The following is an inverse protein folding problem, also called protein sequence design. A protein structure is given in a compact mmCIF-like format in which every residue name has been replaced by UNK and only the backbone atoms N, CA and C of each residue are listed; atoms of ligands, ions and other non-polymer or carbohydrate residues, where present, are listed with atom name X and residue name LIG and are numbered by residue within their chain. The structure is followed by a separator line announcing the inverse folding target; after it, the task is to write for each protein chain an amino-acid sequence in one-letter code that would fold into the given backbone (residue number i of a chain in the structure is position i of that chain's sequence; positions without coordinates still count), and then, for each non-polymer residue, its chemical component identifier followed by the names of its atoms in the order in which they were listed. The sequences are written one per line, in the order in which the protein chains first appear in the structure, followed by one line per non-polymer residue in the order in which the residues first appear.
data_IF_565643410888
#
_entry.id   IF_565643410888
#
_cell.length_a   1.000
_cell.length_b   1.000
_cell.length_c   1.000
_cell.angle_alpha   90.00
_cell.angle_beta   90.00
_cell.angle_gamma   90.00
#
_symmetry.space_group_name_H-M   'P 1'
#
loop_
_entity.id
_entity.type
_entity.pdbx_description
1 polymer ?
#
# COMPACT_ATOMS: atom_id res chain seq x y z
N UNK A 1 -27.24 -75.13 43.10
CA UNK A 1 -25.88 -74.61 41.97
C UNK A 1 -26.33 -73.75 40.81
N UNK A 2 -24.77 -72.64 41.30
CA UNK A 2 -24.01 -72.20 40.57
C UNK A 2 -24.79 -70.72 40.02
N UNK A 3 -24.24 -69.43 40.36
CA UNK A 3 -24.01 -68.14 39.64
C UNK A 3 -23.37 -68.56 38.75
N UNK A 4 -23.79 -67.27 37.18
CA UNK A 4 -23.03 -65.52 37.30
C UNK A 4 -24.07 -64.45 36.87
N UNK A 5 -24.72 -63.84 37.44
CA UNK A 5 -23.76 -62.48 37.60
C UNK A 5 -23.64 -61.29 36.03
N UNK A 6 -24.50 -60.42 36.33
CA UNK A 6 -24.29 -59.47 35.74
C UNK A 6 -23.03 -58.47 35.58
N UNK A 7 -21.72 -58.30 35.04
CA UNK A 7 -21.25 -57.48 35.01
C UNK A 7 -21.60 -55.97 33.71
N UNK A 8 -21.05 -55.45 34.50
CA UNK A 8 -21.38 -53.66 34.16
C UNK A 8 -20.36 -53.35 32.78
N UNK A 9 -21.13 -51.80 32.59
CA UNK A 9 -20.31 -51.31 31.63
C UNK A 9 -19.31 -50.89 31.95
N UNK A 10 -18.12 -51.18 31.10
CA UNK A 10 -16.85 -50.13 31.18
C UNK A 10 -16.55 -48.85 29.87
N UNK A 11 -16.76 -47.75 30.20
CA UNK A 11 -17.04 -46.99 29.15
C UNK A 11 -15.73 -46.26 29.52
N UNK A 12 -14.16 -46.15 29.04
CA UNK A 12 -13.36 -45.54 28.91
C UNK A 12 -11.69 -46.23 28.01
N UNK A 13 -11.01 -45.03 27.67
CA UNK A 13 -11.09 -44.00 27.33
C UNK A 13 -10.57 -43.46 25.54
N UNK A 14 -11.36 -42.96 24.95
CA UNK A 14 -11.12 -41.98 23.70
C UNK A 14 -10.97 -41.08 23.51
N UNK A 15 -10.42 -40.54 25.14
CA UNK A 15 -10.39 -39.22 24.92
C UNK A 15 -8.91 -38.36 25.13
N UNK A 16 -7.43 -38.94 25.11
CA UNK A 16 -6.18 -38.14 25.32
C UNK A 16 -5.81 -38.18 24.36
N UNK A 17 -5.71 -39.24 22.91
CA UNK A 17 -5.64 -39.04 21.64
C UNK A 17 -6.32 -37.90 21.08
N UNK A 18 -7.07 -38.32 20.92
CA UNK A 18 -8.38 -37.28 20.11
C UNK A 18 -7.70 -35.44 20.60
N UNK A 19 -7.62 -35.80 21.39
CA UNK A 19 -7.26 -34.06 22.27
C UNK A 19 -6.28 -33.85 22.17
N UNK A 20 -4.86 -34.55 22.19
CA UNK A 20 -3.63 -34.28 21.94
C UNK A 20 -3.37 -33.92 19.97
N UNK A 21 -4.17 -34.34 19.44
CA UNK A 21 -4.16 -34.10 17.78
C UNK A 21 -4.88 -33.35 17.49
N UNK A 22 -6.09 -32.75 18.16
CA UNK A 22 -6.87 -31.53 17.76
C UNK A 22 -5.92 -30.66 18.53
N UNK A 23 -5.01 -30.67 19.57
CA UNK A 23 -4.12 -29.18 20.07
C UNK A 23 -3.10 -29.05 18.71
N UNK A 24 -2.64 -30.13 18.03
CA UNK A 24 -0.85 -30.50 17.52
C UNK A 24 -2.18 -29.68 16.28
N UNK A 25 -3.38 -29.94 15.65
CA UNK A 25 -3.28 -29.45 14.49
C UNK A 25 -4.36 -27.73 14.44
N UNK A 26 -4.42 -27.71 16.02
CA UNK A 26 -4.83 -26.41 16.06
C UNK A 26 -3.98 -25.42 16.17
N UNK A 27 -2.49 -25.76 16.46
CA UNK A 27 -1.01 -25.54 16.56
C UNK A 27 -0.91 -24.90 15.10
N UNK A 28 -0.84 -26.03 14.44
CA UNK A 28 -0.20 -26.24 13.00
C UNK A 28 -1.18 -24.89 12.23
N UNK A 29 -2.44 -24.95 12.33
CA UNK A 29 -3.33 -23.83 11.72
C UNK A 29 -2.70 -22.69 11.64
N UNK A 30 -3.10 -22.29 13.45
CA UNK A 30 -2.69 -20.88 14.30
C UNK A 30 -0.87 -20.70 13.58
N UNK A 31 0.00 -21.43 13.46
CA UNK A 31 1.05 -20.93 12.90
C UNK A 31 1.13 -20.76 11.87
N UNK A 32 0.47 -21.46 10.70
CA UNK A 32 0.05 -21.34 9.24
C UNK A 32 -0.52 -19.85 8.88
N UNK A 33 -1.74 -19.43 9.68
CA UNK A 33 -2.34 -18.72 9.05
C UNK A 33 -1.06 -17.12 9.98
N UNK A 34 -0.33 -16.99 10.76
CA UNK A 34 0.44 -16.06 11.17
C UNK A 34 1.61 -16.11 10.16
N UNK A 35 2.26 -17.24 9.98
CA UNK A 35 3.06 -17.26 8.52
C UNK A 35 2.36 -16.39 7.54
N UNK A 36 1.32 -16.37 6.76
CA UNK A 36 0.76 -16.21 5.50
C UNK A 36 0.38 -14.71 6.18
N UNK A 37 0.07 -14.48 7.06
CA UNK A 37 -0.27 -12.47 7.80
C UNK A 37 0.95 -12.12 7.92
N UNK A 38 2.21 -12.41 7.85
CA UNK A 38 3.15 -11.99 8.22
C UNK A 38 4.18 -11.99 6.79
N UNK A 39 3.82 -12.95 5.70
CA UNK A 39 4.17 -12.78 4.64
C UNK A 39 3.37 -11.71 3.46
N UNK A 40 2.33 -11.63 4.04
CA UNK A 40 1.59 -10.75 3.40
C UNK A 40 1.84 -9.14 4.05
N UNK A 41 2.12 -9.48 4.73
CA UNK A 41 2.49 -7.68 5.44
C UNK A 41 3.71 -7.68 5.29
N UNK A 42 4.65 -8.41 4.88
CA UNK A 42 5.95 -8.19 4.52
C UNK A 42 5.89 -7.68 3.03
N UNK A 43 5.38 -8.60 2.39
CA UNK A 43 5.61 -7.91 0.64
C UNK A 43 4.61 -7.27 0.82
N UNK A 44 3.34 -6.71 1.11
CA UNK A 44 3.07 -5.35 0.97
C UNK A 44 4.12 -3.98 1.76
N UNK A 45 4.77 -4.26 2.70
CA UNK A 45 5.60 -2.96 3.44
C UNK A 45 6.83 -3.52 2.20
N UNK A 46 7.28 -3.95 1.52
CA UNK A 46 8.89 -4.29 0.44
C UNK A 46 8.29 -3.27 -0.77
N UNK A 47 6.86 -3.01 -1.08
CA UNK A 47 6.29 -2.57 -1.72
C UNK A 47 6.55 -1.26 -2.32
N UNK A 48 6.58 -0.44 -0.72
CA UNK A 48 6.68 1.03 -0.45
C UNK A 48 8.41 1.60 -1.14
N UNK A 49 7.78 2.65 -2.03
CA UNK A 49 8.70 3.36 -2.70
C UNK A 49 9.69 4.19 -1.79
N UNK A 50 10.42 4.28 -1.41
CA UNK A 50 11.46 5.05 -0.52
C UNK A 50 11.31 6.50 -1.07
N UNK A 51 11.26 6.84 -2.26
CA UNK A 51 11.75 8.56 -3.05
C UNK A 51 10.24 9.08 -2.66
N UNK A 52 8.92 8.24 -2.93
CA UNK A 52 7.61 8.51 -2.81
C UNK A 52 7.22 8.79 -1.36
N UNK A 53 7.80 7.72 -0.25
CA UNK A 53 7.43 8.03 1.05
C UNK A 53 8.27 9.56 1.38
N UNK A 54 9.58 9.39 1.19
CA UNK A 54 10.44 11.17 1.58
C UNK A 54 9.96 12.12 1.12
N UNK A 55 9.22 12.12 0.05
CA UNK A 55 8.62 13.42 -0.90
C UNK A 55 7.43 13.62 -0.08
N UNK A 56 6.72 12.87 0.39
CA UNK A 56 5.05 13.22 1.45
C UNK A 56 5.80 13.12 2.73
N UNK A 57 6.71 13.05 3.27
CA UNK A 57 7.05 13.44 4.68
C UNK A 57 7.41 14.77 4.31
N UNK A 58 8.08 15.31 3.86
CA UNK A 58 8.18 16.70 3.64
C UNK A 58 7.70 17.69 3.23
N UNK A 59 7.68 19.03 3.95
CA UNK A 59 7.32 19.60 4.17
C UNK A 59 7.27 20.98 2.55
N UNK A 60 6.41 20.67 1.84
CA UNK A 60 6.29 21.94 0.05
C UNK A 60 6.46 23.15 0.46
N UNK A 61 7.08 23.56 -0.17
CA UNK A 61 6.86 25.12 -0.82
C UNK A 61 6.39 25.73 -1.75
N UNK A 62 5.36 25.99 -1.78
CA UNK A 62 4.37 26.57 -3.17
C UNK A 62 5.12 27.42 -4.29
N UNK A 63 5.63 28.51 -3.94
CA UNK A 63 6.31 29.56 -4.92
C UNK A 63 7.84 28.44 -5.28
N UNK A 64 8.55 27.73 -5.00
CA UNK A 64 9.63 26.78 -5.00
C UNK A 64 8.62 25.64 -6.61
N UNK A 65 7.03 25.15 -6.28
CA UNK A 65 6.68 24.23 -6.80
C UNK A 65 5.80 25.20 -8.17
N UNK A 66 5.68 26.13 -7.75
CA UNK A 66 5.34 26.61 -9.35
C UNK A 66 6.60 27.20 -10.15
N UNK A 67 7.51 27.43 -9.95
CA UNK A 67 8.51 27.02 -10.36
C UNK A 67 8.92 26.05 -10.89
N UNK A 68 8.94 25.05 -10.42
CA UNK A 68 8.86 23.58 -11.33
C UNK A 68 7.83 23.31 -12.14
N UNK A 69 7.19 23.56 -11.93
CA UNK A 69 5.55 23.36 -12.49
C UNK A 69 5.80 23.94 -13.83
N UNK A 70 6.37 25.58 -13.89
CA UNK A 70 6.18 26.07 -15.18
C UNK A 70 8.14 25.79 -15.69
N UNK A 71 8.97 24.87 -15.56
CA UNK A 71 10.14 24.92 -16.10
C UNK A 71 9.78 23.33 -16.92
N UNK A 72 8.82 21.92 -16.23
CA UNK A 72 8.87 21.17 -16.36
C UNK A 72 7.64 20.15 -17.00
N UNK A 73 6.04 21.14 -16.56
CA UNK A 73 4.71 20.52 -16.45
C UNK A 73 4.01 21.83 -17.66
N UNK A 74 4.30 23.16 -17.48
CA UNK A 74 3.62 24.34 -18.08
C UNK A 74 3.36 23.93 -19.53
N UNK A 75 4.30 23.62 -20.06
CA UNK A 75 4.81 23.47 -21.60
C UNK A 75 3.78 22.16 -22.65
N UNK A 76 3.01 21.75 -21.61
CA UNK A 76 1.84 20.47 -21.94
C UNK A 76 0.83 21.12 -21.25
N UNK A 77 0.57 21.40 -19.72
CA UNK A 77 -0.48 21.58 -19.28
C UNK A 77 -0.76 22.75 -19.07
N UNK A 78 -0.56 23.65 -19.71
CA UNK A 78 -0.41 24.84 -19.81
C UNK A 78 -0.11 25.89 -18.30
N UNK A 79 0.38 27.09 -18.38
CA UNK A 79 0.84 27.63 -17.33
C UNK A 79 0.10 27.91 -15.99
N UNK A 80 -1.35 27.79 -16.03
CA UNK A 80 -2.06 27.83 -14.99
C UNK A 80 -2.86 26.23 -15.26
N UNK A 81 -2.31 25.33 -15.38
CA UNK A 81 -2.89 23.68 -15.51
C UNK A 81 -3.82 23.82 -16.10
N UNK A 82 -4.30 24.66 -17.60
CA UNK A 82 -5.39 24.13 -17.78
C UNK A 82 -5.88 23.65 -18.84
N UNK A 83 -4.75 22.85 -19.05
CA UNK A 83 -4.61 21.96 -20.29
C UNK A 83 -4.08 22.55 -21.57
N UNK A 84 -3.33 21.89 -22.46
CA UNK A 84 -2.99 22.14 -23.95
C UNK A 84 -2.71 21.12 -25.08
N UNK A 85 -1.62 20.41 -24.53
CA UNK A 85 -1.16 18.87 -25.52
C UNK A 85 -1.68 17.76 -24.02
N UNK A 86 -1.26 18.24 -22.81
CA UNK A 86 -1.51 17.11 -22.18
C UNK A 86 -2.71 17.61 -21.19
N UNK A 87 -3.41 16.75 -20.35
CA UNK A 87 -4.83 17.11 -20.08
C UNK A 87 -4.12 18.10 -18.87
N UNK A 88 -5.49 18.33 -18.48
CA UNK A 88 -6.00 19.99 -17.42
C UNK A 88 -5.50 18.81 -15.87
N UNK A 89 -4.67 20.48 -15.57
CA UNK A 89 -4.44 19.46 -13.84
C UNK A 89 -5.07 20.20 -12.39
N UNK A 90 -6.35 21.03 -13.06
CA UNK A 90 -6.49 22.27 -12.75
C UNK A 90 -7.82 21.36 -11.85
N UNK A 91 -7.61 21.05 -10.34
CA UNK A 91 -8.17 20.18 -9.53
C UNK A 91 -7.73 18.70 -9.44
N UNK A 92 -6.53 18.56 -10.10
CA UNK A 92 -5.72 16.99 -9.88
C UNK A 92 -5.61 16.43 -8.65
N UNK A 93 -5.92 17.34 -7.51
CA UNK A 93 -5.78 16.80 -6.36
C UNK A 93 -7.20 16.37 -5.68
N UNK A 94 -7.95 16.37 -6.60
CA UNK A 94 -9.30 16.15 -5.93
C UNK A 94 -9.74 15.01 -6.20
N UNK A 95 -8.93 14.36 -7.47
CA UNK A 95 -9.17 12.97 -8.26
C UNK A 95 -7.92 12.21 -7.93
N UNK A 96 -6.83 13.00 -7.72
CA UNK A 96 -5.50 11.87 -7.50
C UNK A 96 -4.85 12.04 -6.07
N UNK A 97 -4.34 10.80 -5.22
CA UNK A 97 -3.84 10.73 -4.33
C UNK A 97 -2.26 11.28 -4.79
N UNK A 98 -1.61 11.94 -3.47
CA UNK A 98 0.24 12.39 -3.65
C UNK A 98 0.66 11.40 -4.20
N UNK A 99 0.68 10.37 -3.63
CA UNK A 99 1.26 8.99 -3.79
C UNK A 99 1.01 9.04 -5.17
N UNK A 100 -0.03 8.41 -5.80
CA UNK A 100 -0.10 8.06 -7.30
C UNK A 100 0.14 9.64 -8.05
N UNK A 101 -0.02 10.59 -7.49
CA UNK A 101 0.76 12.17 -8.76
C UNK A 101 2.37 11.58 -8.65
N UNK A 102 2.65 11.43 -7.25
CA UNK A 102 4.03 11.33 -7.38
C UNK A 102 5.39 10.08 -8.51
N UNK A 103 4.09 9.17 -8.21
CA UNK A 103 4.23 7.93 -9.19
C UNK A 103 4.20 8.44 -10.79
N UNK A 104 2.91 8.65 -11.13
CA UNK A 104 2.55 9.18 -12.18
C UNK A 104 3.84 10.29 -12.92
N UNK A 105 4.32 10.98 -12.03
CA UNK A 105 5.34 11.98 -12.78
C UNK A 105 6.49 11.49 -12.84
N UNK A 106 6.93 10.33 -11.89
CA UNK A 106 8.40 9.31 -12.06
C UNK A 106 8.44 8.35 -12.89
N UNK A 107 7.10 7.70 -12.86
CA UNK A 107 7.39 6.02 -14.00
C UNK A 107 7.47 6.12 -15.37
N UNK A 108 7.15 7.72 -15.78
CA UNK A 108 7.22 7.70 -17.64
C UNK A 108 6.28 6.66 -18.35
N UNK A 109 5.17 5.84 -17.51
CA UNK A 109 4.59 5.07 -18.33
C UNK A 109 3.29 5.24 -18.53
N UNK A 110 3.22 7.22 -19.10
CA UNK A 110 1.78 7.45 -19.76
C UNK A 110 2.64 8.24 -21.29
N UNK A 111 3.10 7.66 -22.08
CA UNK A 111 3.71 8.25 -23.29
C UNK A 111 2.61 9.27 -24.13
N UNK A 112 2.80 10.35 -24.33
CA UNK A 112 4.07 11.33 -24.50
C UNK A 112 4.82 11.75 -23.55
N UNK A 113 3.94 11.72 -21.94
CA UNK A 113 4.40 12.60 -20.92
C UNK A 113 5.77 12.15 -20.71
N UNK A 114 6.90 12.31 -20.42
CA UNK A 114 8.01 11.57 -19.33
C UNK A 114 8.35 11.61 -18.44
N UNK A 115 8.98 10.93 -18.02
CA UNK A 115 9.33 10.94 -16.66
C UNK A 115 10.19 12.33 -16.45
N UNK A 116 9.42 12.46 -14.81
CA UNK A 116 10.62 13.55 -14.62
C UNK A 116 11.46 12.96 -13.18
N UNK A 117 12.66 13.08 -13.04
CA UNK A 117 14.08 12.80 -11.91
C UNK A 117 13.61 14.72 -10.76
N UNK A 118 13.37 14.57 -9.85
CA UNK A 118 13.90 15.79 -8.87
C UNK A 118 14.33 15.12 -7.69
N UNK A 119 14.72 15.84 -7.05
CA UNK A 119 14.91 15.49 -5.30
C UNK A 119 14.05 15.57 -4.23
N UNK A 120 13.31 14.74 -3.12
CA UNK A 120 12.08 14.40 -3.11
C UNK A 120 11.63 15.73 -2.23
N UNK A 121 12.77 17.05 -2.19
CA UNK A 121 12.06 18.31 -1.54
C UNK A 121 11.37 18.83 -2.53
N UNK A 122 11.82 18.89 -4.11
CA UNK A 122 10.83 19.26 -4.85
C UNK A 122 10.08 18.47 -5.58
N UNK A 123 9.71 17.44 -5.19
CA UNK A 123 8.52 16.77 -5.25
C UNK A 123 7.52 17.11 -4.87
N UNK A 124 8.12 17.78 -3.13
CA UNK A 124 6.98 17.85 -2.19
C UNK A 124 6.82 19.64 -2.00
N UNK A 125 7.55 20.15 -2.96
CA UNK A 125 7.12 21.36 -3.36
C UNK A 125 6.54 21.62 -4.55
N UNK A 126 6.58 20.89 -5.67
CA UNK A 126 5.69 20.41 -7.02
C UNK A 126 4.05 20.41 -6.40
N UNK A 127 4.05 19.13 -5.54
CA UNK A 127 2.83 19.15 -4.96
C UNK A 127 2.50 19.82 -4.06
N UNK A 128 2.60 20.91 -3.50
CA UNK A 128 2.03 21.66 -2.52
C UNK A 128 1.72 22.74 -3.88
N UNK A 129 2.04 23.06 -4.64
CA UNK A 129 1.97 23.63 -6.08
C UNK A 129 0.38 22.97 -6.77
N UNK A 130 0.93 21.75 -6.87
CA UNK A 130 -0.76 21.25 -7.48
C UNK A 130 -1.29 21.14 -6.66
N UNK A 131 -1.48 20.99 -5.19
CA UNK A 131 -2.62 21.56 -4.30
C UNK A 131 -3.39 22.83 -4.53
N UNK A 132 -2.96 23.89 -5.31
CA UNK A 132 -2.94 25.26 -5.30
C UNK A 132 -4.16 25.34 -6.16
N UNK A 133 -3.96 24.39 -7.49
CA UNK A 133 -4.90 24.36 -8.83
C UNK A 133 -6.14 23.88 -8.72
N UNK A 134 -6.73 24.80 -8.39
CA UNK A 134 -8.61 24.62 -7.99
C UNK A 134 -9.05 24.65 -9.51
#
# INVERSE_FOLDING_TARGET
MVQPSRIAAESAPADANDRGRGLIAALVVSAATACVVLVLWVLGSAQQDPYIKASLELQGAVDHGGQLFRINCAGCHGLAGQGLVGPRLQGVSNHHKDPALVHQIISGETPPMPSFEMEPQSMADLLAYLHTLS
#
